data_IF_106821219534
#
_entry.id   IF_106821219534
#
_cell.length_a   1.000
_cell.length_b   1.000
_cell.length_c   1.000
_cell.angle_alpha   90.00
_cell.angle_beta   90.00
_cell.angle_gamma   90.00
#
_symmetry.space_group_name_H-M   'P 1'
#
loop_
_entity.id
_entity.type
_entity.pdbx_description
1 polymer ?
#
# COMPACT_ATOMS: atom_id res chain seq x y z
N UNK A 1 -11.30 -25.91 -9.53
CA UNK A 1 -11.03 -25.92 -8.26
C UNK A 1 -11.44 -24.68 -7.72
N UNK A 2 -12.34 -24.61 -6.76
CA UNK A 2 -13.20 -23.03 -6.15
C UNK A 2 -11.56 -21.79 -5.63
N UNK A 3 -11.38 -20.88 -6.52
CA UNK A 3 -10.32 -20.13 -6.25
C UNK A 3 -11.58 -18.56 -5.29
N UNK A 4 -10.98 -18.30 -4.13
CA UNK A 4 -11.46 -17.14 -3.75
C UNK A 4 -10.58 -15.58 -4.27
N UNK A 5 -10.79 -14.88 -5.10
CA UNK A 5 -9.98 -13.99 -5.93
C UNK A 5 -10.96 -12.70 -5.32
N UNK A 6 -10.10 -11.75 -4.31
CA UNK A 6 -10.19 -10.42 -4.24
C UNK A 6 -9.48 -9.25 -4.50
N UNK A 7 -10.01 -8.80 -5.81
CA UNK A 7 -9.88 -7.61 -6.88
C UNK A 7 -9.59 -6.31 -5.80
N UNK A 8 -9.05 -6.34 -6.58
CA UNK A 8 -8.37 -4.84 -5.63
C UNK A 8 -8.38 -3.20 -7.24
N UNK A 9 -8.47 -1.99 -6.60
CA UNK A 9 -8.63 -1.19 -7.11
C UNK A 9 -8.37 0.43 -6.48
N UNK A 10 -8.39 1.16 -7.39
CA UNK A 10 -7.72 2.55 -6.34
C UNK A 10 -9.57 3.21 -7.57
N UNK A 11 -9.76 4.02 -6.73
CA UNK A 11 -11.05 4.94 -6.93
C UNK A 11 -10.93 6.22 -7.48
N UNK A 12 -11.38 7.27 -7.98
CA UNK A 12 -11.45 8.42 -8.45
C UNK A 12 -11.82 9.48 -7.67
N UNK A 13 -11.87 9.87 -6.30
CA UNK A 13 -12.06 10.19 -5.60
C UNK A 13 -11.01 11.41 -5.45
N UNK A 14 -10.98 12.61 -5.37
CA UNK A 14 -9.85 13.79 -5.17
C UNK A 14 -9.72 13.77 -3.36
N UNK A 15 -8.40 14.51 -3.12
CA UNK A 15 -7.55 14.85 -3.81
C UNK A 15 -6.81 13.23 -3.91
N UNK A 16 -6.72 12.41 -3.18
CA UNK A 16 -6.42 11.27 -3.07
C UNK A 16 -7.06 10.11 -3.74
N UNK A 17 -6.63 8.91 -4.24
CA UNK A 17 -7.63 7.84 -4.60
C UNK A 17 -7.88 6.95 -3.02
N UNK A 18 -8.87 6.06 -2.73
CA UNK A 18 -9.18 5.16 -2.12
C UNK A 18 -9.23 3.64 -2.58
N UNK A 19 -8.55 3.09 -1.54
CA UNK A 19 -8.53 1.49 -2.52
C UNK A 19 -9.79 0.30 -1.76
N UNK A 20 -10.43 0.17 -3.33
CA UNK A 20 -11.51 -0.40 -3.00
C UNK A 20 -11.49 -1.99 -3.60
N UNK A 21 -11.86 -3.20 -2.81
CA UNK A 21 -11.75 -4.50 -3.14
C UNK A 21 -13.47 -4.89 -3.62
N UNK A 22 -13.13 -5.98 -3.88
CA UNK A 22 -14.43 -6.85 -3.95
C UNK A 22 -14.27 -8.18 -3.98
N UNK A 23 -14.67 -9.55 -3.82
CA UNK A 23 -14.60 -10.93 -4.11
C UNK A 23 -15.38 -12.19 -5.20
N UNK A 24 -14.41 -12.21 -5.86
CA UNK A 24 -15.10 -13.64 -6.73
C UNK A 24 -14.90 -14.58 -6.28
N UNK A 25 -15.89 -15.66 -6.67
CA UNK A 25 -15.30 -17.26 -6.86
C UNK A 25 -15.67 -17.67 -7.84
N UNK A 26 -14.47 -18.41 -8.39
CA UNK A 26 -14.20 -18.76 -9.56
C UNK A 26 -13.32 -20.44 -9.56
N UNK A 27 -13.77 -20.75 -10.87
CA UNK A 27 -12.96 -22.20 -10.86
C UNK A 27 -12.06 -22.06 -11.91
N UNK A 28 -10.84 -21.96 -11.21
CA UNK A 28 -9.22 -22.30 -12.12
C UNK A 28 -8.21 -23.44 -11.63
N UNK A 29 -7.92 -23.78 -12.45
CA UNK A 29 -6.69 -24.86 -12.21
C UNK A 29 -6.06 -24.09 -10.56
N UNK A 30 -5.29 -25.11 -10.37
CA UNK A 30 -4.32 -24.43 -9.09
C UNK A 30 -3.07 -25.67 -9.38
N UNK A 31 -1.72 -25.10 -9.69
CA UNK A 31 -1.80 -23.62 -9.20
C UNK A 31 -1.72 -22.75 -10.89
N UNK A 32 -2.47 -21.42 -10.69
CA UNK A 32 -2.88 -20.75 -11.83
C UNK A 32 -1.91 -19.00 -11.87
N UNK A 33 -2.16 -18.84 -13.46
CA UNK A 33 -0.93 -17.45 -12.92
C UNK A 33 -2.47 -16.14 -13.48
N UNK A 34 -1.70 -15.47 -14.21
CA UNK A 34 -1.88 -13.93 -14.19
C UNK A 34 -3.31 -14.13 -14.88
N UNK A 35 -2.72 -14.97 -16.21
CA UNK A 35 -3.92 -14.97 -17.55
C UNK A 35 -4.94 -16.11 -17.84
N UNK A 36 -4.82 -16.75 -16.57
CA UNK A 36 -6.25 -17.22 -15.98
C UNK A 36 -7.08 -16.49 -15.38
N UNK A 37 -6.70 -15.00 -14.85
CA UNK A 37 -7.75 -14.35 -13.80
C UNK A 37 -8.43 -13.52 -14.92
N UNK A 38 -10.06 -13.96 -14.53
CA UNK A 38 -10.64 -13.15 -15.82
C UNK A 38 -10.75 -11.85 -14.89
N UNK A 39 -11.01 -10.77 -16.10
CA UNK A 39 -11.35 -9.53 -16.21
C UNK A 39 -12.68 -9.94 -15.18
N UNK A 40 -13.52 -8.38 -14.68
CA UNK A 40 -14.81 -7.92 -13.80
C UNK A 40 -15.27 -6.47 -14.31
N UNK A 41 -16.37 -6.48 -14.16
CA UNK A 41 -16.89 -5.17 -14.22
C UNK A 41 -17.24 -4.64 -12.53
N UNK A 42 -17.45 -3.47 -12.07
CA UNK A 42 -18.38 -2.35 -11.01
C UNK A 42 -19.21 -1.67 -11.40
N UNK A 43 -19.80 -0.82 -10.35
CA UNK A 43 -20.18 -0.03 -10.71
C UNK A 43 -19.25 1.86 -10.39
N UNK A 44 -18.76 2.26 -11.20
CA UNK A 44 -18.35 3.42 -11.15
C UNK A 44 -18.80 3.88 -11.11
N UNK A 45 -20.00 4.53 -10.83
CA UNK A 45 -20.59 6.00 -10.23
C UNK A 45 -20.32 6.04 -8.45
N UNK A 46 -20.51 4.67 -8.16
CA UNK A 46 -20.15 4.13 -6.71
C UNK A 46 -18.61 4.60 -6.13
N UNK A 47 -17.92 5.13 -7.08
CA UNK A 47 -16.51 5.33 -7.13
C UNK A 47 -15.91 6.70 -7.82
N UNK A 48 -16.76 7.29 -7.96
CA UNK A 48 -16.71 8.66 -8.75
C UNK A 48 -15.34 8.13 -10.43
N UNK A 49 -15.89 7.43 -10.56
CA UNK A 49 -15.43 6.81 -11.93
C UNK A 49 -16.01 6.47 -13.18
N UNK A 50 -17.60 7.00 -13.30
CA UNK A 50 -18.52 6.90 -14.04
C UNK A 50 -19.65 8.29 -13.78
N UNK A 51 -20.51 7.86 -14.94
CA UNK A 51 -21.83 8.60 -14.45
C UNK A 51 -22.89 7.82 -14.38
N UNK A 52 -23.88 8.11 -14.02
CA UNK A 52 -24.77 7.11 -13.44
C UNK A 52 -25.57 6.63 -14.53
N UNK A 53 -25.67 6.83 -15.46
CA UNK A 53 -26.27 6.42 -16.94
C UNK A 53 -25.37 5.36 -17.59
N UNK A 54 -23.93 5.45 -17.24
CA UNK A 54 -23.02 4.57 -17.90
C UNK A 54 -22.32 4.19 -16.98
N UNK A 55 -22.55 3.25 -15.87
CA UNK A 55 -21.57 3.09 -14.83
C UNK A 55 -20.79 2.30 -14.34
N UNK A 56 -20.72 1.40 -16.17
CA UNK A 56 -19.78 0.57 -16.43
C UNK A 56 -18.66 0.54 -16.23
N UNK A 57 -17.76 0.01 -15.10
CA UNK A 57 -15.93 0.04 -15.39
C UNK A 57 -15.64 -1.50 -15.56
N UNK A 58 -14.79 -1.43 -15.97
CA UNK A 58 -13.93 -3.10 -15.69
C UNK A 58 -12.63 -3.02 -15.11
N UNK A 59 -12.60 -4.15 -14.59
CA UNK A 59 -11.25 -4.07 -13.41
C UNK A 59 -10.37 -5.24 -14.44
N UNK A 60 -9.30 -4.97 -14.77
CA UNK A 60 -8.27 -6.07 -15.25
C UNK A 60 -7.09 -5.97 -14.48
N UNK A 61 -6.94 -7.75 -13.97
CA UNK A 61 -6.03 -8.34 -13.65
C UNK A 61 -4.43 -7.56 -14.09
N UNK A 62 -3.78 -7.15 -13.02
CA UNK A 62 -2.42 -7.07 -13.97
C UNK A 62 -1.26 -6.93 -12.71
N UNK A 63 -1.68 -8.22 -11.76
CA UNK A 63 -0.73 -9.03 -10.49
C UNK A 63 -1.81 -9.96 -9.71
N UNK A 64 -1.13 -10.97 -9.45
CA UNK A 64 -1.34 -11.82 -8.38
C UNK A 64 -0.46 -11.91 -7.36
N UNK A 65 -1.19 -11.49 -5.80
CA UNK A 65 -0.46 -12.09 -4.50
C UNK A 65 -1.34 -13.45 -4.13
N UNK A 66 -0.33 -13.96 -3.48
CA UNK A 66 -1.01 -15.50 -3.12
C UNK A 66 -1.02 -14.77 -1.76
N UNK A 67 -1.76 -15.18 -1.04
CA UNK A 67 -2.03 -15.59 0.68
C UNK A 67 -1.86 -17.02 1.13
N UNK A 68 -1.30 -17.19 1.43
CA UNK A 68 -1.14 -18.60 2.51
C UNK A 68 -1.64 -18.47 4.33
N UNK A 69 -2.72 -17.73 4.01
CA UNK A 69 -3.16 -18.07 5.42
C UNK A 69 -3.61 -19.20 6.06
N UNK A 70 -3.20 -20.14 6.73
CA UNK A 70 -4.03 -21.21 7.03
C UNK A 70 -5.22 -20.94 7.89
N UNK A 71 -5.35 -19.95 8.43
CA UNK A 71 -6.30 -19.99 9.25
C UNK A 71 -7.98 -19.78 8.49
N UNK A 72 -7.90 -19.66 7.53
CA UNK A 72 -8.73 -19.32 6.30
C UNK A 72 -8.89 -19.61 4.89
N UNK A 73 -10.12 -19.62 3.99
CA UNK A 73 -9.77 -19.99 2.86
C UNK A 73 -8.54 -19.79 2.08
N UNK A 74 -7.88 -20.07 1.45
CA UNK A 74 -6.76 -19.12 0.77
C UNK A 74 -7.66 -18.39 -0.04
N UNK A 75 -6.80 -17.06 0.19
CA UNK A 75 -7.45 -15.72 -0.94
C UNK A 75 -6.37 -15.31 -1.79
N UNK A 76 -6.60 -15.45 -2.94
CA UNK A 76 -5.31 -14.60 -3.91
C UNK A 76 -5.81 -13.04 -4.31
N UNK A 77 -5.26 -12.14 -3.80
CA UNK A 77 -5.11 -10.84 -4.47
C UNK A 77 -4.89 -10.35 -5.25
N UNK A 78 -5.85 -9.59 -5.85
CA UNK A 78 -5.78 -9.20 -7.27
C UNK A 78 -5.73 -8.12 -7.75
N UNK A 79 -4.54 -7.02 -7.94
CA UNK A 79 -4.54 -5.93 -8.19
C UNK A 79 -4.97 -5.72 -9.61
N UNK A 80 -5.63 -4.75 -9.79
CA UNK A 80 -6.10 -4.07 -11.06
C UNK A 80 -6.59 -2.74 -11.51
N UNK A 81 -6.43 -2.67 -12.91
CA UNK A 81 -6.17 -1.37 -13.72
C UNK A 81 -7.60 -1.20 -13.49
N UNK A 82 -8.28 0.09 -13.78
CA UNK A 82 -9.39 0.18 -14.18
C UNK A 82 -9.57 0.38 -15.98
N UNK A 83 -10.49 0.45 -16.85
CA UNK A 83 -10.97 0.63 -17.73
C UNK A 83 -11.73 1.03 -18.45
N UNK A 84 -12.05 2.29 -19.50
CA UNK A 84 -13.90 1.99 -19.98
C UNK A 84 -14.06 0.83 -20.87
N UNK A 85 -15.53 0.79 -20.85
CA UNK A 85 -16.42 -0.24 -21.55
C UNK A 85 -16.00 -0.84 -22.77
N UNK A 86 -14.89 0.23 -23.51
CA UNK A 86 -14.87 0.26 -25.06
C UNK A 86 -13.27 -0.15 -25.14
N UNK A 87 -12.65 -0.69 -23.62
CA UNK A 87 -11.39 -1.34 -23.87
C UNK A 87 -10.17 0.08 -23.39
N UNK A 88 -10.35 1.17 -23.23
CA UNK A 88 -9.50 2.18 -23.38
C UNK A 88 -9.52 2.08 -22.01
N UNK A 89 -7.96 3.19 -21.83
CA UNK A 89 -7.84 2.79 -20.02
C UNK A 89 -9.02 3.85 -19.26
N UNK A 90 -8.78 4.18 -17.84
CA UNK A 90 -10.08 4.85 -17.74
C UNK A 90 -8.92 6.32 -17.07
N UNK A 91 -9.55 7.36 -17.08
CA UNK A 91 -8.36 8.17 -16.93
C UNK A 91 -8.33 8.58 -15.34
N UNK A 92 -8.65 7.46 -14.41
CA UNK A 92 -8.01 7.88 -13.17
C UNK A 92 -6.99 6.46 -13.32
N UNK A 93 -6.77 5.56 -14.02
CA UNK A 93 -5.80 5.17 -14.54
C UNK A 93 -4.07 5.20 -14.25
N UNK A 94 -3.64 5.90 -13.58
CA UNK A 94 -2.23 6.03 -13.77
C UNK A 94 -1.42 5.39 -13.82
N UNK A 95 -1.25 4.02 -13.48
CA UNK A 95 -0.55 3.14 -13.27
C UNK A 95 0.05 2.55 -15.15
N UNK A 96 -1.50 2.69 -16.29
CA UNK A 96 -1.38 2.66 -17.64
C UNK A 96 -0.50 3.45 -18.08
N UNK A 97 0.04 4.93 -17.67
CA UNK A 97 1.01 5.39 -18.00
C UNK A 97 2.12 5.44 -17.87
N UNK A 98 2.51 4.26 -16.83
CA UNK A 98 3.66 4.01 -16.51
C UNK A 98 4.31 3.70 -17.48
N UNK A 99 6.07 3.89 -17.91
CA UNK A 99 6.53 2.50 -18.74
C UNK A 99 7.40 2.02 -17.54
N UNK A 100 7.18 0.30 -18.02
CA UNK A 100 8.32 -0.24 -16.92
C UNK A 100 9.72 0.01 -17.40
N UNK A 101 10.50 0.35 -16.17
CA UNK A 101 12.18 0.10 -16.39
C UNK A 101 12.38 -0.65 -15.19
N UNK A 102 13.13 -1.71 -15.75
CA UNK A 102 13.61 -2.89 -14.35
C UNK A 102 15.05 -2.39 -13.93
N UNK A 103 15.81 -1.46 -14.79
CA UNK A 103 17.17 -1.31 -14.39
C UNK A 103 16.59 0.03 -13.24
N UNK A 104 15.45 0.58 -12.74
CA UNK A 104 15.11 1.31 -11.83
C UNK A 104 15.25 0.06 -10.48
N UNK A 105 15.73 0.59 -9.11
CA UNK A 105 15.38 0.15 -7.81
C UNK A 105 14.85 1.08 -6.78
N UNK A 106 13.54 0.73 -6.39
CA UNK A 106 13.44 1.76 -5.16
C UNK A 106 12.91 1.27 -3.85
N UNK A 107 13.37 2.11 -3.01
CA UNK A 107 12.64 1.85 -1.33
C UNK A 107 12.07 2.83 -0.83
N UNK A 108 10.92 2.07 -0.64
CA UNK A 108 9.86 3.09 -0.01
C UNK A 108 10.07 2.78 1.64
N UNK A 109 10.10 3.63 2.01
CA UNK A 109 10.32 4.19 3.60
C UNK A 109 8.45 4.28 4.28
N UNK A 110 7.22 3.87 4.81
CA UNK A 110 6.16 4.04 4.50
C UNK A 110 5.96 4.52 6.37
N UNK A 111 6.04 5.82 6.63
CA UNK A 111 5.27 5.93 7.81
C UNK A 111 3.88 5.77 8.21
N UNK A 112 3.43 5.65 9.46
CA UNK A 112 1.97 5.90 9.50
C UNK A 112 1.66 5.67 10.99
N UNK A 113 0.54 6.25 11.00
CA UNK A 113 -0.11 6.45 12.70
C UNK A 113 -0.87 5.16 12.76
N UNK A 114 -1.13 4.83 14.03
CA UNK A 114 -2.25 3.34 14.52
C UNK A 114 -3.18 4.47 15.11
N UNK A 115 -4.14 4.03 14.82
CA UNK A 115 -5.45 4.71 15.64
C UNK A 115 -6.30 3.90 15.77
N UNK A 116 -7.13 3.89 17.20
CA UNK A 116 -8.66 3.20 17.68
C UNK A 116 -9.42 3.75 16.72
N UNK A 117 -10.32 2.83 15.94
CA UNK A 117 -11.47 3.01 14.96
C UNK A 117 -12.63 3.61 16.06
N UNK A 118 -13.05 3.32 17.08
CA UNK A 118 -14.04 3.71 18.01
C UNK A 118 -13.81 5.30 18.58
N UNK A 119 -12.30 5.32 18.95
CA UNK A 119 -11.98 7.06 19.75
C UNK A 119 -11.82 7.88 18.85
N UNK A 120 -10.85 7.31 17.52
CA UNK A 120 -10.10 8.28 16.85
C UNK A 120 -8.34 8.50 17.33
N UNK A 121 -8.47 8.18 18.91
CA UNK A 121 -7.62 8.27 19.09
C UNK A 121 -6.50 7.70 18.89
N UNK A 122 -4.67 8.17 18.69
CA UNK A 122 -3.86 7.45 18.20
C UNK A 122 -3.34 6.47 19.73
N UNK A 123 -3.10 4.94 18.93
CA UNK A 123 -2.71 4.32 19.54
C UNK A 123 -1.19 4.65 21.13
N UNK A 124 -1.79 4.43 22.05
CA UNK A 124 -0.88 4.33 23.45
C UNK A 124 -0.72 6.19 23.66
N UNK A 125 -1.38 6.96 23.10
CA UNK A 125 -1.48 8.09 23.29
C UNK A 125 -2.37 8.80 24.50
N UNK A 126 -1.52 9.29 25.83
CA UNK A 126 -2.17 9.45 26.89
C UNK A 126 -2.45 10.93 27.40
N UNK A 127 -2.46 11.58 28.49
CA UNK A 127 -2.42 12.99 28.25
C UNK A 127 -0.71 13.30 29.03
N UNK A 128 0.07 12.09 29.49
CA UNK A 128 1.33 12.25 29.45
C UNK A 128 2.15 11.95 28.09
N UNK A 129 1.85 11.25 27.12
CA UNK A 129 2.40 10.72 26.22
C UNK A 129 1.63 11.40 24.38
N UNK A 130 2.09 12.61 24.54
CA UNK A 130 1.59 13.27 22.92
C UNK A 130 2.28 14.01 22.29
N UNK A 131 2.37 13.64 20.88
CA UNK A 131 4.01 13.99 20.10
C UNK A 131 5.24 12.98 19.91
N UNK A 132 6.08 13.60 19.73
CA UNK A 132 7.27 13.37 19.65
C UNK A 132 7.87 12.56 21.48
N UNK A 133 9.06 11.67 20.94
CA UNK A 133 8.98 11.37 22.71
C UNK A 133 10.79 10.52 22.69
N UNK A 134 10.88 10.10 23.23
CA UNK A 134 12.26 8.87 23.40
C UNK A 134 11.42 7.17 22.95
N UNK A 135 10.82 7.40 21.73
CA UNK A 135 10.25 5.72 21.47
C UNK A 135 10.85 5.33 19.99
N UNK A 136 11.48 5.79 19.37
CA UNK A 136 12.20 5.42 18.11
C UNK A 136 12.96 4.36 18.48
N UNK A 137 12.51 2.85 17.57
CA UNK A 137 13.04 1.56 17.86
C UNK A 137 12.95 1.28 19.51
N UNK A 138 11.99 1.37 19.67
CA UNK A 138 11.57 1.07 21.02
C UNK A 138 11.38 0.04 21.64
N UNK A 139 11.21 -0.94 22.80
CA UNK A 139 11.29 -2.11 23.12
C UNK A 139 10.45 -1.60 24.78
N UNK A 140 9.62 -2.98 24.60
CA UNK A 140 8.66 -2.54 26.15
C UNK A 140 7.24 -1.65 25.87
N UNK A 141 6.37 -1.88 26.78
CA UNK A 141 5.03 -1.44 26.54
C UNK A 141 4.85 -0.10 26.92
N UNK A 142 6.29 0.05 27.84
CA UNK A 142 6.05 1.99 27.92
C UNK A 142 6.75 2.47 27.05
N UNK A 143 7.31 1.97 25.67
CA UNK A 143 8.11 2.34 25.08
C UNK A 143 7.03 2.43 23.15
N UNK A 144 6.45 1.36 22.95
CA UNK A 144 6.22 0.91 21.69
C UNK A 144 4.40 0.79 21.94
N UNK A 145 3.86 0.54 20.92
CA UNK A 145 2.51 0.70 21.12
C UNK A 145 2.27 0.04 19.97
N UNK A 146 1.01 -0.88 19.30
CA UNK A 146 1.00 -1.15 18.38
C UNK A 146 1.74 -2.84 17.65
N UNK A 147 2.79 -3.38 18.51
CA UNK A 147 3.79 -4.33 17.77
C UNK A 147 3.25 -5.60 17.08
N UNK A 148 2.27 -6.22 18.23
CA UNK A 148 1.62 -7.23 17.12
C UNK A 148 0.60 -7.45 15.71
N UNK A 149 0.63 -6.26 16.01
CA UNK A 149 -0.66 -5.54 14.61
C UNK A 149 1.01 -5.29 13.47
N UNK A 150 1.74 -4.92 13.77
CA UNK A 150 2.40 -4.34 12.80
C UNK A 150 3.47 -5.62 12.23
N UNK A 151 3.71 -6.70 13.30
CA UNK A 151 4.25 -8.08 13.34
C UNK A 151 3.69 -8.44 12.13
N UNK A 152 2.10 -8.46 12.59
CA UNK A 152 1.23 -9.37 11.87
C UNK A 152 1.11 -8.91 10.35
N UNK A 153 0.93 -7.54 9.98
CA UNK A 153 0.95 -6.85 8.63
C UNK A 153 2.67 -7.65 7.94
N UNK A 154 3.57 -7.40 8.33
CA UNK A 154 5.02 -7.84 8.15
C UNK A 154 4.55 -9.52 7.34
N UNK A 155 3.93 -9.95 8.17
CA UNK A 155 3.93 -11.59 8.17
C UNK A 155 2.73 -12.13 6.69
N UNK A 156 1.55 -11.02 6.81
CA UNK A 156 1.10 -10.88 5.53
C UNK A 156 1.42 -10.41 4.35
N UNK A 157 2.47 -9.08 4.34
CA UNK A 157 2.70 -9.04 3.35
C UNK A 157 4.55 -10.00 2.44
N UNK A 158 4.90 -10.62 3.23
CA UNK A 158 6.02 -11.67 3.30
C UNK A 158 5.17 -12.97 2.56
N UNK A 159 4.31 -13.44 3.50
CA UNK A 159 2.92 -14.35 2.80
C UNK A 159 2.59 -14.09 1.23
N UNK A 160 2.22 -12.58 1.16
CA UNK A 160 1.85 -12.63 -0.45
C UNK A 160 3.11 -12.50 -0.92
N UNK A 161 4.55 -12.37 -1.12
CA UNK A 161 5.61 -12.21 -1.81
C UNK A 161 6.02 -10.93 -1.81
N UNK A 162 5.48 -9.85 -1.48
CA UNK A 162 6.16 -8.68 -1.37
C UNK A 162 7.57 -8.12 0.13
N UNK A 163 8.48 -7.73 -1.38
CA UNK A 163 9.40 -8.00 -0.25
C UNK A 163 9.35 -6.92 0.47
N UNK A 164 9.23 -6.81 2.07
CA UNK A 164 9.66 -6.21 3.17
C UNK A 164 11.00 -6.04 3.83
N UNK A 165 11.58 -5.37 3.66
CA UNK A 165 12.97 -5.06 4.04
C UNK A 165 12.96 -4.96 5.43
N UNK A 166 11.97 -3.99 5.99
CA UNK A 166 12.19 -3.95 7.53
C UNK A 166 11.29 -3.61 8.00
N UNK A 167 10.58 -3.00 9.50
CA UNK A 167 9.97 -2.36 10.03
C UNK A 167 10.50 -1.64 11.11
N UNK A 168 9.99 -0.51 11.90
CA UNK A 168 10.42 -0.13 13.11
C UNK A 168 9.24 0.88 13.72
N UNK A 169 9.43 1.04 14.89
CA UNK A 169 8.74 2.06 15.72
C UNK A 169 9.52 3.25 15.69
N UNK A 170 8.42 4.26 15.21
CA UNK A 170 8.68 5.73 15.10
C UNK A 170 8.66 6.29 16.30
N UNK A 171 9.23 7.97 15.91
CA UNK A 171 9.55 9.08 17.20
C UNK A 171 8.33 9.33 18.27
N UNK A 172 7.42 9.08 18.10
CA UNK A 172 6.13 9.21 18.28
C UNK A 172 5.25 7.55 18.91
N UNK A 173 4.01 7.58 20.17
CA UNK A 173 3.69 6.49 20.10
C UNK A 173 2.49 5.93 18.87
N UNK A 174 2.67 4.68 18.64
CA UNK A 174 1.82 4.38 17.67
C UNK A 174 1.80 4.87 16.50
N UNK A 175 3.02 5.07 16.35
CA UNK A 175 3.87 5.80 14.92
C UNK A 175 4.83 4.70 14.55
N UNK A 176 4.62 4.24 13.01
CA UNK A 176 5.75 2.70 12.31
C UNK A 176 6.16 3.43 11.20
N UNK A 177 7.12 2.37 11.14
CA UNK A 177 7.43 2.60 9.33
C UNK A 177 7.95 1.26 8.98
N UNK A 178 7.09 1.19 7.94
CA UNK A 178 7.70 -0.18 6.98
C UNK A 178 8.66 0.23 5.98
N UNK A 179 9.48 -0.56 5.33
CA UNK A 179 10.09 -0.70 4.44
C UNK A 179 9.99 -1.66 3.01
N UNK A 180 9.57 -0.93 2.32
CA UNK A 180 9.41 -2.26 0.66
C UNK A 180 10.78 -2.09 0.06
N UNK A 181 11.31 -2.72 -0.53
CA UNK A 181 12.28 -3.08 -1.98
C UNK A 181 11.20 -3.68 -2.93
N UNK A 182 12.02 -2.97 -4.11
CA UNK A 182 11.43 -3.20 -5.58
C UNK A 182 12.08 -3.19 -6.30
N UNK A 183 12.17 -3.43 -7.31
CA UNK A 183 12.89 -3.91 -8.84
C UNK A 183 11.80 -3.81 -9.77
N UNK A 184 11.92 -2.40 -10.67
CA UNK A 184 11.30 -1.94 -11.87
C UNK A 184 9.94 -0.89 -10.92
N UNK A 185 9.49 -0.49 -12.28
CA UNK A 185 8.48 0.84 -11.61
C UNK A 185 7.24 0.45 -11.90
N UNK A 186 6.66 -0.24 -12.21
CA UNK A 186 5.38 -0.97 -12.49
C UNK A 186 5.28 -1.99 -10.61
N UNK A 187 6.34 -2.90 -10.66
CA UNK A 187 6.33 -3.43 -9.38
C UNK A 187 6.33 -2.70 -8.15
N UNK A 188 7.32 -1.65 -7.96
CA UNK A 188 7.40 -0.96 -7.01
C UNK A 188 6.34 0.01 -6.86
N UNK A 189 5.20 0.42 -7.57
CA UNK A 189 4.03 0.37 -7.54
C UNK A 189 2.89 -0.24 -7.04
N UNK A 190 3.09 -1.43 -7.39
CA UNK A 190 2.02 -2.56 -6.92
C UNK A 190 1.77 -3.00 -5.88
N UNK A 191 3.25 -3.46 -5.47
CA UNK A 191 3.83 -3.71 -4.38
C UNK A 191 3.79 -2.73 -2.85
N UNK A 192 3.78 -1.15 -3.37
CA UNK A 192 3.69 -0.27 -2.18
C UNK A 192 2.25 -0.02 -1.98
N UNK A 193 1.35 -0.21 -2.59
CA UNK A 193 -0.50 -0.22 -2.42
C UNK A 193 -0.95 -1.67 -2.30
N UNK A 194 -0.11 -2.68 -2.68
CA UNK A 194 -0.66 -4.14 -1.91
C UNK A 194 -0.29 -3.81 -0.30
N UNK A 195 1.04 -3.26 -0.18
CA UNK A 195 1.49 -3.36 1.42
C UNK A 195 0.60 -2.64 1.92
N UNK A 196 -0.37 -1.22 1.55
CA UNK A 196 -1.16 -0.32 1.93
C UNK A 196 -2.51 -1.01 2.24
N UNK A 197 -2.42 -1.85 1.25
CA UNK A 197 -3.94 -2.25 1.18
C UNK A 197 -4.31 -3.48 2.15
N UNK A 198 -3.04 -4.52 2.42
CA UNK A 198 -2.72 -5.59 3.31
C UNK A 198 -2.80 -4.51 4.94
N UNK A 199 -2.47 -3.50 4.95
CA UNK A 199 -2.06 -2.65 6.51
C UNK A 199 -3.70 -2.55 6.71
N UNK A 200 -4.01 -1.82 5.96
CA UNK A 200 -5.67 -1.13 6.19
C UNK A 200 -6.58 -2.33 6.11
N UNK A 201 -6.40 -3.24 5.73
CA UNK A 201 -7.36 -4.52 5.41
C UNK A 201 -6.62 -5.40 6.77
N UNK A 202 -6.00 -5.62 7.48
CA UNK A 202 -5.77 -5.96 8.57
C UNK A 202 -5.61 -5.09 9.51
N UNK A 203 -6.03 -3.83 9.63
CA UNK A 203 -6.60 -2.83 10.77
C UNK A 203 -7.76 -2.86 11.22
N UNK A 204 -8.86 -3.52 9.77
CA UNK A 204 -10.08 -3.90 10.16
C UNK A 204 -10.35 -5.08 11.43
N UNK A 205 -9.70 -5.84 11.55
CA UNK A 205 -9.72 -6.89 12.94
C UNK A 205 -9.23 -6.71 14.04
N UNK A 206 -8.19 -5.43 13.96
CA UNK A 206 -8.08 -5.07 15.25
C UNK A 206 -8.58 -4.18 15.70
N UNK A 207 -9.69 -3.61 15.16
CA UNK A 207 -10.53 -2.38 15.48
C UNK A 207 -9.72 -1.03 15.77
N UNK A 208 -8.46 -1.28 14.35
CA UNK A 208 -8.03 0.12 14.18
C UNK A 208 -8.39 0.70 13.22
N UNK A 209 -7.75 1.91 12.69
CA UNK A 209 -7.33 2.66 11.59
C UNK A 209 -6.14 3.19 10.94
N UNK A 210 -5.75 3.56 9.89
CA UNK A 210 -4.44 3.39 9.50
C UNK A 210 -4.21 4.94 9.04
N UNK A 211 -3.27 6.03 9.39
CA UNK A 211 -3.20 7.56 9.59
C UNK A 211 -2.06 7.73 8.67
N UNK A 212 -2.29 8.21 7.65
CA UNK A 212 -1.08 8.41 6.48
C UNK A 212 -0.99 9.63 6.42
N UNK A 213 -1.64 10.56 6.83
CA UNK A 213 -1.47 11.97 6.59
C UNK A 213 -0.14 12.60 7.11
N UNK A 214 0.97 13.55 6.66
CA UNK A 214 1.79 13.73 6.85
C UNK A 214 1.96 14.71 8.21
N UNK A 215 1.27 15.01 8.63
CA UNK A 215 1.15 15.58 9.54
C UNK A 215 0.05 15.47 10.88
N UNK A 216 -0.46 14.42 11.05
CA UNK A 216 -1.51 13.41 12.04
C UNK A 216 -1.74 14.44 13.34
N UNK A 217 -0.66 14.85 13.70
CA UNK A 217 -0.50 15.51 15.66
C UNK A 217 -0.18 16.97 14.76
N UNK A 218 -0.91 17.61 15.64
CA UNK A 218 -1.39 19.40 15.29
C UNK A 218 -0.60 20.19 16.55
N UNK A 219 -0.07 19.39 17.25
CA UNK A 219 0.57 19.87 18.51
C UNK A 219 1.81 19.04 19.02
N UNK A 220 2.67 20.23 19.32
CA UNK A 220 4.04 20.18 19.88
C UNK A 220 4.90 20.13 18.40
N UNK A 221 6.32 20.07 18.63
CA UNK A 221 6.60 20.40 17.87
C UNK A 221 7.66 18.65 17.01
N UNK A 222 7.34 18.17 16.39
CA UNK A 222 7.74 16.50 15.72
C UNK A 222 8.26 17.02 14.24
N UNK A 223 8.67 15.80 13.80
CA UNK A 223 9.10 15.78 12.49
C UNK A 223 7.61 15.37 11.07
N UNK A 224 7.01 14.59 11.93
CA UNK A 224 6.10 14.24 10.99
C UNK A 224 5.86 13.01 10.65
N UNK A 225 4.95 12.30 9.58
CA UNK A 225 5.19 11.03 9.12
C UNK A 225 5.40 11.51 7.36
N UNK A 226 5.96 10.32 6.85
CA UNK A 226 6.06 10.91 5.54
C UNK A 226 6.14 9.48 4.82
N UNK A 227 6.17 9.20 3.00
CA UNK A 227 6.78 8.12 2.36
C UNK A 227 7.99 8.50 1.73
N UNK A 228 9.15 8.13 2.19
CA UNK A 228 10.37 8.51 1.36
C UNK A 228 10.77 7.50 0.51
N UNK A 229 10.95 7.69 -0.40
CA UNK A 229 11.35 7.38 -1.78
C UNK A 229 13.02 7.46 -2.14
N UNK A 230 13.75 6.22 -2.17
CA UNK A 230 14.71 6.34 -2.01
C UNK A 230 14.52 5.24 -3.94
N UNK A 231 15.53 5.67 -4.77
CA UNK A 231 15.62 5.23 -5.89
C UNK A 231 16.78 5.04 -6.83
N UNK A 232 17.11 4.21 -7.85
CA UNK A 232 18.46 4.23 -8.12
C UNK A 232 18.36 3.79 -9.62
N UNK A 233 18.66 4.21 -10.71
CA UNK A 233 18.98 2.98 -12.06
C UNK A 233 20.09 2.64 -12.40
N UNK A 234 20.94 1.72 -12.82
CA UNK A 234 22.12 1.24 -13.19
C UNK A 234 22.70 2.15 -13.29
N UNK A 235 22.41 2.94 -13.77
CA UNK A 235 23.76 4.10 -14.06
C UNK A 235 24.24 4.76 -12.83
N UNK A 236 23.32 4.67 -11.87
CA UNK A 236 23.76 5.60 -10.48
C UNK A 236 24.43 4.44 -9.95
N UNK A 237 23.94 2.99 -9.85
CA UNK A 237 24.73 1.96 -9.17
C UNK A 237 26.20 1.89 -9.40
N UNK A 238 26.18 1.78 -11.12
CA UNK A 238 28.02 1.35 -11.61
C UNK A 238 28.79 2.70 -12.02
N UNK A 239 28.14 3.53 -12.28
CA UNK A 239 28.70 4.36 -13.15
C UNK A 239 29.14 6.08 -11.56
N UNK A 240 27.83 6.07 -10.88
CA UNK A 240 27.96 7.06 -10.11
C UNK A 240 28.13 8.48 -10.49
N UNK A 241 28.56 9.65 -9.60
CA UNK A 241 28.83 10.83 -9.72
C UNK A 241 28.53 11.64 -9.99
N UNK A 242 28.66 12.62 -8.92
CA UNK A 242 28.02 14.42 -8.68
C UNK A 242 26.80 14.73 -9.91
N UNK A 243 27.88 14.88 -10.60
CA UNK A 243 27.11 15.29 -11.83
C UNK A 243 26.01 15.00 -12.69
N UNK A 244 25.88 13.43 -12.40
CA UNK A 244 24.49 12.17 -13.20
C UNK A 244 23.26 13.07 -11.65
N UNK A 245 23.46 12.84 -10.38
CA UNK A 245 22.79 12.88 -9.62
C UNK A 245 22.39 14.51 -9.80
N UNK A 246 23.12 15.32 -10.17
CA UNK A 246 23.02 17.06 -10.39
C UNK A 246 21.62 16.95 -11.48
N UNK A 247 21.82 15.96 -12.76
CA UNK A 247 20.95 16.09 -13.77
C UNK A 247 19.61 15.75 -13.40
N UNK A 248 19.40 14.73 -12.40
CA UNK A 248 18.17 13.67 -12.13
C UNK A 248 17.64 15.40 -11.30
N UNK A 249 18.03 15.98 -11.33
CA UNK A 249 17.22 17.50 -10.14
C UNK A 249 17.31 16.80 -8.62
N UNK A 250 17.02 18.54 -8.64
CA UNK A 250 17.25 18.31 -7.05
C UNK A 250 15.27 18.14 -6.53
N UNK A 251 15.13 17.51 -6.19
CA UNK A 251 13.62 16.77 -5.69
C UNK A 251 13.23 18.21 -5.07
N UNK A 252 12.47 19.05 -5.82
CA UNK A 252 11.56 20.20 -5.09
C UNK A 252 11.12 19.91 -3.92
N UNK A 253 11.61 20.28 -2.86
CA UNK A 253 10.92 20.71 -1.43
C UNK A 253 10.01 21.58 -1.63
#
# INVERSE_FOLDING_TARGET
>A
MKQKLEYIWLDGYKPEPNLRSKIKIVDLPHPFVLEDVPDWSFDGSSTQQAEGNFSDCILKPVRVYHSFDIKEWPTSYILCEVYNPDGTPHSTNVRSTITDDEDFWFGFEQEYFIRNSKTGQILGHDTNHMGQGKFYCGVGSSQVSGREFVEHHLSLCLNAGIDITGINAEVALGQWEYQVFSKGTLQAGDDLWMSRYLLMKLAEMYEYTIDLHPKPLVYGDWNGSGLHCNLSNKKMREEGGQEYFDKIGRAHV
#
